data_IF_083156940682
#
_entry.id   IF_083156940682
#
_cell.length_a   1.000
_cell.length_b   1.000
_cell.length_c   1.000
_cell.angle_alpha   90.00
_cell.angle_beta   90.00
_cell.angle_gamma   90.00
#
_symmetry.space_group_name_H-M   'P 1'
#
loop_
_entity.id
_entity.type
_entity.pdbx_description
1 polymer ?
#
# COMPACT_ATOMS: atom_id res chain seq x y z
N UNK A 1 -5.84 20.79 6.44
CA UNK A 1 -6.62 19.77 5.31
C UNK A 1 -5.55 18.32 4.77
N UNK A 2 -6.24 17.39 5.63
CA UNK A 2 -4.98 15.91 4.97
C UNK A 2 -5.36 15.67 3.75
N UNK A 3 -3.57 16.02 3.03
CA UNK A 3 -4.02 15.46 1.63
C UNK A 3 -4.07 14.30 1.53
N UNK A 4 -5.06 13.51 1.29
CA UNK A 4 -5.37 11.76 0.94
C UNK A 4 -4.12 11.70 -0.24
N UNK A 5 -3.29 11.12 0.53
CA UNK A 5 -1.70 10.15 -0.28
C UNK A 5 -2.43 9.27 -1.25
N UNK A 6 -2.98 9.06 -2.31
CA UNK A 6 -2.86 8.35 -3.21
C UNK A 6 -2.00 7.15 -3.02
N UNK A 7 -2.66 6.07 -3.03
CA UNK A 7 -1.83 4.49 -3.14
C UNK A 7 -1.31 4.62 -4.47
N UNK A 8 -0.25 4.54 -4.41
CA UNK A 8 0.38 4.47 -5.98
C UNK A 8 0.81 2.95 -5.81
N UNK A 9 1.12 2.17 -7.56
CA UNK A 9 2.71 0.58 -7.71
C UNK A 9 3.19 1.25 -6.59
N UNK A 10 4.16 2.03 -6.56
CA UNK A 10 4.98 2.30 -6.03
C UNK A 10 5.39 2.86 -4.47
N UNK A 11 4.32 2.77 -4.34
CA UNK A 11 3.71 2.81 -2.98
C UNK A 11 3.51 1.43 -2.34
N UNK A 12 2.65 0.91 -2.88
CA UNK A 12 2.28 -0.68 -2.19
C UNK A 12 3.67 -1.93 -2.46
N UNK A 13 4.79 -1.50 -3.53
CA UNK A 13 5.92 -1.93 -3.61
C UNK A 13 6.48 -1.60 -2.11
N UNK A 14 6.84 0.12 -2.10
CA UNK A 14 7.53 0.11 -1.13
C UNK A 14 7.13 -0.31 0.24
N UNK A 15 6.12 -0.02 0.55
CA UNK A 15 5.63 -0.47 2.10
C UNK A 15 5.44 -2.16 2.12
N UNK A 16 5.35 -3.17 0.86
CA UNK A 16 5.27 -4.36 0.81
C UNK A 16 6.88 -5.24 1.01
N UNK A 17 7.77 -4.73 0.79
CA UNK A 17 9.02 -4.64 0.60
C UNK A 17 9.66 -4.38 2.34
N UNK A 18 9.38 -3.23 2.68
CA UNK A 18 9.74 -3.04 4.33
C UNK A 18 8.94 -3.65 5.35
N UNK A 19 7.75 -4.52 5.22
CA UNK A 19 6.85 -4.90 5.90
C UNK A 19 7.70 -6.21 6.44
N UNK A 20 7.54 -6.21 8.09
CA UNK A 20 8.51 -7.09 8.80
C UNK A 20 7.89 -8.64 8.74
N UNK A 21 7.11 -9.24 7.65
CA UNK A 21 6.98 -10.63 7.37
C UNK A 21 7.69 -11.42 6.42
N UNK A 22 7.88 -12.52 6.89
CA UNK A 22 9.13 -13.78 6.46
C UNK A 22 8.52 -13.69 5.12
N UNK A 23 9.26 -14.33 4.35
CA UNK A 23 9.40 -14.36 2.65
C UNK A 23 7.86 -15.30 2.73
N UNK A 24 7.73 -16.53 3.54
CA UNK A 24 6.18 -17.39 3.55
C UNK A 24 5.60 -16.36 4.04
N UNK A 25 5.29 -15.83 5.41
CA UNK A 25 3.95 -14.71 4.88
C UNK A 25 3.37 -14.24 4.12
N UNK A 26 4.16 -13.46 3.52
CA UNK A 26 3.88 -12.53 2.38
C UNK A 26 3.30 -13.39 1.10
N UNK A 27 4.23 -14.13 1.15
CA UNK A 27 3.32 -15.30 0.23
C UNK A 27 1.99 -15.47 0.02
N UNK A 28 1.78 -16.14 1.53
CA UNK A 28 0.83 -16.25 2.08
C UNK A 28 -0.52 -15.77 2.34
N UNK A 29 -0.52 -14.69 2.78
CA UNK A 29 -1.26 -13.53 3.16
C UNK A 29 -2.35 -13.63 1.92
N UNK A 30 -3.63 -13.14 3.02
CA UNK A 30 -4.58 -12.59 1.72
C UNK A 30 -4.11 -11.08 0.97
N UNK A 31 -4.92 -11.53 -0.34
CA UNK A 31 -4.57 -9.99 -1.08
C UNK A 31 -5.21 -8.85 -0.18
N UNK A 32 -6.78 -9.45 0.36
CA UNK A 32 -7.28 -8.28 1.33
C UNK A 32 -6.63 -7.57 2.49
N UNK A 33 -5.33 -8.48 2.84
CA UNK A 33 -4.97 -8.21 4.01
C UNK A 33 -3.56 -7.34 3.54
N UNK A 34 -2.99 -7.91 2.27
CA UNK A 34 -2.04 -6.91 1.97
C UNK A 34 -2.50 -5.47 1.56
N UNK A 35 -3.33 -5.77 1.00
CA UNK A 35 -4.55 -4.47 0.82
C UNK A 35 -4.29 -3.42 2.06
N UNK A 36 -5.12 -4.31 2.99
CA UNK A 36 -5.74 -3.45 4.35
C UNK A 36 -4.44 -2.68 4.78
N UNK A 37 -3.43 -3.89 5.15
CA UNK A 37 -1.94 -2.85 5.59
C UNK A 37 -1.74 -1.92 4.62
N UNK A 38 -1.29 -1.92 3.48
CA UNK A 38 -1.12 -0.87 2.54
C UNK A 38 -1.96 0.85 2.83
N UNK A 39 -3.08 -0.03 2.67
CA UNK A 39 -4.09 1.57 3.13
C UNK A 39 -3.58 2.12 4.38
N UNK A 40 -3.89 1.38 5.34
CA UNK A 40 -3.89 1.52 6.86
C UNK A 40 -2.34 2.55 6.90
N UNK A 41 -1.24 2.15 6.53
CA UNK A 41 -0.04 2.27 6.81
C UNK A 41 0.07 3.38 5.69
N UNK A 42 -0.34 3.90 4.37
CA UNK A 42 -0.35 4.70 3.40
C UNK A 42 -0.93 6.11 4.05
N UNK A 43 -2.17 5.53 4.84
CA UNK A 43 -2.64 7.09 5.49
C UNK A 43 -2.49 7.56 6.63
N UNK A 44 -1.78 6.53 7.33
CA UNK A 44 -1.35 7.04 9.13
C UNK A 44 0.24 7.26 8.89
N UNK A 45 1.24 7.13 8.02
CA UNK A 45 2.61 7.42 7.71
C UNK A 45 2.68 9.07 7.11
N UNK A 46 3.36 10.21 7.85
CA UNK A 46 3.67 11.47 7.21
C UNK A 46 4.15 11.26 5.89
N UNK A 47 3.50 12.45 4.68
CA UNK A 47 3.53 12.33 3.41
C UNK A 47 5.39 12.40 3.47
N UNK A 48 6.01 12.94 3.74
CA UNK A 48 7.49 12.81 3.71
C UNK A 48 8.13 11.81 3.81
N UNK A 49 8.02 10.75 5.28
CA UNK A 49 8.38 9.79 5.25
C UNK A 49 7.93 8.86 4.22
N UNK A 50 7.12 8.76 3.76
CA UNK A 50 6.56 7.99 2.50
C UNK A 50 7.54 8.19 1.23
N UNK A 51 7.38 9.39 1.18
CA UNK A 51 8.61 10.02 -0.11
C UNK A 51 9.78 9.83 0.15
N UNK A 52 10.38 9.33 1.29
CA UNK A 52 12.30 9.30 1.86
C UNK A 52 11.85 7.47 1.61
N UNK A 53 10.84 6.73 1.45
CA UNK A 53 10.93 5.48 1.54
C UNK A 53 10.83 4.68 -0.22
N UNK A 54 10.23 5.47 -0.46
CA UNK A 54 9.79 5.54 -2.42
C UNK A 54 11.63 5.99 -2.84
N UNK A 55 12.13 6.88 -2.12
CA UNK A 55 13.12 7.55 -3.12
C UNK A 55 14.22 6.46 -2.65
N UNK A 56 14.17 5.80 -1.51
CA UNK A 56 15.44 4.85 -0.55
C UNK A 56 14.66 3.42 -1.84
N UNK A 57 13.43 3.20 -1.72
CA UNK A 57 13.25 1.82 -3.14
C UNK A 57 13.95 1.86 -3.73
N UNK A 58 13.59 2.66 -4.45
CA UNK A 58 14.16 2.76 -5.75
C UNK A 58 15.68 3.49 -6.70
N UNK A 59 16.69 3.69 -5.20
CA UNK A 59 17.85 3.79 -5.41
C UNK A 59 18.38 2.13 -4.89
N UNK A 60 17.51 1.52 -3.94
CA UNK A 60 17.98 0.19 -3.88
C UNK A 60 17.87 -1.25 -4.78
N UNK A 61 16.54 -0.85 -5.56
CA UNK A 61 16.43 -1.42 -6.93
C UNK A 61 17.64 -0.64 -8.41
N UNK A 62 17.52 0.18 -8.21
CA UNK A 62 18.63 0.83 -9.10
C UNK A 62 19.99 0.25 -9.28
N UNK A 63 20.37 0.43 -7.78
CA UNK A 63 21.53 0.18 -7.51
C UNK A 63 22.21 -0.92 -6.71
N UNK A 64 21.22 -1.58 -6.31
CA UNK A 64 21.43 -3.11 -5.79
C UNK A 64 21.57 -2.76 -4.27
N UNK A 65 22.21 -3.37 -3.69
CA UNK A 65 22.80 -3.38 -1.84
C UNK A 65 23.14 -4.50 -1.75
N UNK A 66 23.81 -4.88 -0.29
CA UNK A 66 24.03 -5.69 0.38
C UNK A 66 22.82 -6.56 1.74
N UNK A 67 21.85 -5.41 1.59
CA UNK A 67 20.56 -5.48 2.26
C UNK A 67 19.09 -6.45 0.97
N UNK A 68 19.75 -5.72 -0.13
CA UNK A 68 18.77 -6.18 -1.03
C UNK A 68 18.61 -7.71 -1.15
N UNK A 69 17.14 -8.01 -1.15
CA UNK A 69 17.08 -9.43 -1.56
C UNK A 69 16.03 -9.47 -2.95
N UNK A 70 16.25 -10.03 -3.94
CA UNK A 70 16.03 -9.87 -5.36
C UNK A 70 14.49 -11.17 -5.26
N UNK A 71 14.82 -12.18 -4.25
CA UNK A 71 13.68 -12.66 -4.35
C UNK A 71 12.21 -12.39 -3.44
N UNK A 72 12.86 -11.69 -2.22
CA UNK A 72 11.46 -10.85 -1.65
C UNK A 72 11.24 -9.53 -2.80
N UNK A 73 12.31 -9.30 -3.82
CA UNK A 73 11.33 -7.87 -4.32
C UNK A 73 10.12 -8.65 -5.39
N UNK A 74 10.61 -9.67 -6.30
CA UNK A 74 10.14 -10.71 -7.24
C UNK A 74 8.93 -11.02 -6.54
N UNK A 75 9.15 -11.24 -5.49
CA UNK A 75 7.85 -11.74 -5.04
C UNK A 75 6.94 -10.50 -4.71
N UNK A 76 7.18 -9.55 -3.73
CA UNK A 76 6.84 -8.03 -3.86
C UNK A 76 5.79 -7.38 -5.44
N UNK A 77 6.69 -7.86 -6.38
CA UNK A 77 6.33 -6.93 -7.32
C UNK A 77 5.36 -8.31 -8.40
N UNK A 78 5.39 -9.72 -7.72
CA UNK A 78 3.76 -10.15 -8.32
C UNK A 78 2.69 -9.91 -7.20
N UNK A 79 3.11 -9.82 -6.11
CA UNK A 79 1.76 -9.45 -4.97
C UNK A 79 0.93 -7.81 -5.49
N UNK A 80 2.23 -6.78 -5.65
CA UNK A 80 1.55 -5.64 -6.54
C UNK A 80 1.05 -5.86 -7.38
N UNK A 81 1.34 -6.56 -8.38
CA UNK A 81 0.10 -6.53 -9.78
C UNK A 81 -0.93 -7.59 -9.79
N UNK A 82 -1.24 -8.37 -8.16
CA UNK A 82 -2.42 -9.24 -7.91
C UNK A 82 -3.30 -8.28 -7.68
N UNK A 83 -2.50 -6.89 -6.95
CA UNK A 83 -3.46 -6.07 -5.85
C UNK A 83 -3.93 -4.93 -6.74
N UNK A 84 -3.09 -4.56 -7.86
CA UNK A 84 -3.74 -3.37 -8.72
C UNK A 84 -4.90 -3.60 -9.36
N UNK A 85 -5.62 -4.36 -9.34
CA UNK A 85 -6.90 -4.35 -9.59
C UNK A 85 -7.90 -3.64 -8.62
N UNK A 86 -7.47 -4.24 -7.65
CA UNK A 86 -7.95 -4.12 -6.66
C UNK A 86 -8.33 -2.43 -6.05
N UNK A 87 -6.99 -1.76 -6.12
CA UNK A 87 -6.71 -0.59 -6.17
C UNK A 87 -7.87 0.79 -5.77
N UNK A 88 -8.75 0.54 -6.65
CA UNK A 88 -10.16 1.46 -6.68
C UNK A 88 -10.96 1.75 -5.97
N UNK A 89 -10.95 -0.02 -5.57
CA UNK A 89 -12.07 -0.54 -4.48
C UNK A 89 -11.49 -0.73 -3.06
N UNK A 90 -9.84 -0.87 -3.01
CA UNK A 90 -9.38 -0.01 -1.81
C UNK A 90 -9.40 1.72 -1.44
N UNK A 91 -9.37 2.21 -2.11
CA UNK A 91 -9.33 3.54 -2.25
C UNK A 91 -11.10 4.35 -1.77
N UNK A 92 -12.13 3.43 -2.29
CA UNK A 92 -12.91 3.93 -2.19
C UNK A 92 -13.81 3.20 -1.01
N UNK A 93 -13.32 2.00 -0.45
CA UNK A 93 -13.78 0.98 0.38
C UNK A 93 -13.46 1.51 1.59
N UNK A 94 -12.21 2.19 2.22
CA UNK A 94 -11.44 3.01 3.15
C UNK A 94 -12.68 3.82 3.67
N UNK A 95 -13.43 5.08 2.91
CA UNK A 95 -14.51 5.76 3.33
C UNK A 95 -15.51 5.15 3.17
N UNK A 96 -16.73 4.65 4.07
CA UNK A 96 -18.06 3.85 4.39
C UNK A 96 -18.80 4.73 3.42
N UNK A 97 -19.19 4.17 3.03
CA UNK A 97 -20.47 4.96 2.23
C UNK A 97 -21.26 5.68 3.21
N UNK A 98 -20.81 5.63 4.86
CA UNK A 98 -22.03 6.54 5.51
C UNK A 98 -21.35 7.63 5.93
N UNK A 99 -20.17 7.69 5.80
CA UNK A 99 -19.66 9.27 6.17
C UNK A 99 -19.63 10.05 5.04
N UNK A 100 -19.91 9.83 3.45
CA UNK A 100 -19.58 10.78 2.40
C UNK A 100 -21.30 11.73 2.43
N UNK A 101 -22.14 11.27 3.53
CA UNK A 101 -23.30 11.99 3.37
C UNK A 101 -24.01 12.33 5.05
N UNK A 102 -24.21 13.60 5.27
CA UNK A 102 -24.92 13.66 6.49
C UNK A 102 -26.31 14.16 6.12
N UNK A 103 -26.65 14.45 4.93
CA UNK A 103 -28.06 14.95 4.79
C UNK A 103 -29.14 14.17 3.34
N UNK A 104 -28.77 12.88 3.34
CA UNK A 104 -29.65 12.64 2.21
C UNK A 104 -30.49 11.42 2.81
N UNK A 105 -30.84 11.29 3.93
CA UNK A 105 -31.88 10.06 4.48
C UNK A 105 -32.88 10.79 5.35
N UNK A 106 -33.48 11.30 5.49
CA UNK A 106 -34.56 11.80 6.66
C UNK A 106 -35.83 12.54 5.68
N UNK A 107 -36.66 12.11 4.75
CA UNK A 107 -37.80 12.20 4.18
C UNK A 107 -38.63 12.82 5.76
N UNK A 108 -39.38 13.87 5.62
CA UNK A 108 -40.36 14.56 6.35
C UNK A 108 -41.73 14.23 5.60
#
# INVERSE_FOLDING_TARGET
>A
MSAQTQVTELTMRTLLYAVPLSHADLRDASLRQLATYVGRVAARMPEKDLRDLERGMTRLVDNGGPQFEPQRYALVVSRVAALKPMIPVLLHGLVHPIEAQPDALWPN
#
